data_IF_147788057956
#
_entry.id   IF_147788057956
#
_cell.length_a   1.000
_cell.length_b   1.000
_cell.length_c   1.000
_cell.angle_alpha   90.00
_cell.angle_beta   90.00
_cell.angle_gamma   90.00
#
_symmetry.space_group_name_H-M   'P 1'
#
loop_
_entity.id
_entity.type
_entity.pdbx_description
1 polymer ?
#
# COMPACT_ATOMS: atom_id res chain seq x y z
N UNK A 1 -41.10 -3.81 -21.47
CA UNK A 1 -40.11 -4.53 -20.26
C UNK A 1 -39.44 -5.00 -20.63
N UNK A 2 -37.81 -4.97 -19.59
CA UNK A 2 -36.53 -5.64 -19.65
C UNK A 2 -35.28 -5.15 -20.51
N UNK A 3 -34.47 -4.08 -19.59
CA UNK A 3 -33.28 -3.41 -20.22
C UNK A 3 -32.49 -4.38 -19.15
N UNK A 4 -31.36 -4.99 -19.79
CA UNK A 4 -30.28 -6.01 -19.59
C UNK A 4 -29.28 -4.85 -19.55
N UNK A 5 -29.30 -3.55 -18.70
CA UNK A 5 -28.26 -2.93 -18.39
C UNK A 5 -27.10 -3.89 -17.72
N UNK A 6 -26.08 -4.16 -18.92
CA UNK A 6 -24.30 -4.72 -18.22
C UNK A 6 -23.93 -3.70 -17.84
N UNK A 7 -23.49 -3.35 -16.26
CA UNK A 7 -22.35 -2.67 -16.28
C UNK A 7 -21.01 -2.62 -16.83
N UNK A 8 -20.93 -2.30 -17.94
CA UNK A 8 -19.65 -2.09 -18.77
C UNK A 8 -18.40 -1.80 -17.62
N UNK A 9 -17.65 -2.75 -17.09
CA UNK A 9 -16.81 -2.89 -16.14
C UNK A 9 -15.75 -1.54 -17.32
N UNK A 10 -15.59 -0.24 -16.54
CA UNK A 10 -14.96 0.36 -17.01
C UNK A 10 -13.34 -0.35 -16.90
N UNK A 11 -12.69 -0.81 -17.92
CA UNK A 11 -11.46 -1.04 -17.97
C UNK A 11 -10.11 -0.15 -17.43
N UNK A 12 -10.41 0.47 -16.01
CA UNK A 12 -9.72 1.36 -15.66
C UNK A 12 -8.31 0.34 -15.69
N UNK A 13 -7.13 0.61 -16.18
CA UNK A 13 -6.01 0.41 -16.12
C UNK A 13 -5.74 0.30 -14.60
N UNK A 14 -5.69 -0.89 -14.10
CA UNK A 14 -5.17 -1.02 -12.31
C UNK A 14 -3.86 -1.57 -12.47
N UNK A 15 -2.64 -0.57 -13.10
CA UNK A 15 -1.88 -0.91 -13.21
C UNK A 15 -1.21 -0.52 -11.78
N UNK A 16 -0.90 -1.38 -10.90
CA UNK A 16 0.26 -1.30 -9.58
C UNK A 16 0.36 0.06 -10.08
N UNK A 17 0.60 0.87 -8.51
CA UNK A 17 1.43 2.33 -8.28
C UNK A 17 2.58 1.75 -7.95
N UNK A 18 3.93 1.90 -8.07
CA UNK A 18 5.38 2.23 -7.51
C UNK A 18 5.64 3.36 -6.35
N UNK A 19 5.81 3.22 -5.12
CA UNK A 19 6.68 4.56 -4.95
C UNK A 19 8.18 4.02 -4.20
N UNK A 20 8.77 5.08 -5.16
CA UNK A 20 10.30 4.72 -3.80
C UNK A 20 9.98 5.68 -2.32
N UNK A 21 10.61 4.82 -1.23
CA UNK A 21 10.53 5.87 -0.51
C UNK A 21 12.25 5.38 0.47
N UNK A 22 12.67 6.92 0.79
CA UNK A 22 13.77 6.88 0.87
C UNK A 22 13.94 6.28 2.62
N UNK A 23 15.36 5.85 2.83
CA UNK A 23 15.56 5.64 4.48
C UNK A 23 14.62 6.36 5.20
N UNK A 24 13.67 6.12 5.93
CA UNK A 24 12.89 6.76 7.35
C UNK A 24 11.79 7.24 6.57
N UNK A 25 11.51 7.78 5.46
CA UNK A 25 10.45 8.11 4.80
C UNK A 25 9.37 7.20 5.30
N UNK A 26 8.10 7.89 5.30
CA UNK A 26 6.67 7.21 5.44
C UNK A 26 5.83 7.41 4.27
N UNK A 27 5.24 6.31 4.19
CA UNK A 27 3.80 6.30 3.37
C UNK A 27 2.55 5.63 4.12
N UNK A 28 1.31 6.67 3.84
CA UNK A 28 0.11 6.77 4.51
C UNK A 28 -0.93 5.89 3.53
N UNK A 29 -1.59 4.99 4.30
CA UNK A 29 -2.34 4.18 3.37
C UNK A 29 -4.01 3.84 4.32
N UNK A 30 -5.02 4.44 3.33
CA UNK A 30 -6.27 4.18 4.20
C UNK A 30 -6.82 3.31 3.01
N UNK A 31 -7.01 2.04 2.78
CA UNK A 31 -7.39 0.98 1.65
C UNK A 31 -9.38 1.01 1.73
N UNK A 32 -9.60 1.17 0.43
CA UNK A 32 -10.91 0.83 0.89
C UNK A 32 -11.85 -0.43 0.67
N UNK A 33 -10.79 -1.75 0.47
CA UNK A 33 -10.43 -3.30 0.41
C UNK A 33 -9.40 -3.33 0.49
N UNK A 34 -9.10 -5.22 0.65
CA UNK A 34 -8.02 -5.47 1.10
C UNK A 34 -7.56 -5.44 -0.16
N UNK A 35 -5.87 -4.84 0.17
CA UNK A 35 -4.78 -5.12 -1.11
C UNK A 35 -3.65 -5.54 -0.37
N UNK A 36 -2.89 -5.69 -1.58
CA UNK A 36 -1.74 -6.38 -1.35
C UNK A 36 -0.72 -5.30 -1.53
N UNK A 37 0.45 -5.45 -0.23
CA UNK A 37 1.43 -4.58 -0.40
C UNK A 37 2.37 -5.13 -0.70
N UNK A 38 3.48 -5.21 -1.82
CA UNK A 38 4.43 -6.14 -2.17
C UNK A 38 6.04 -4.71 -2.29
N UNK A 39 7.18 -5.73 -1.46
CA UNK A 39 8.26 -4.82 -1.17
C UNK A 39 8.96 -5.21 -2.77
N UNK A 40 9.45 -4.58 -3.70
CA UNK A 40 10.07 -5.03 -4.48
C UNK A 40 11.50 -4.43 -4.22
N UNK A 41 12.37 -4.11 -3.40
CA UNK A 41 13.59 -3.85 -3.25
C UNK A 41 13.60 -2.92 -1.93
N UNK A 42 14.90 -3.21 -0.88
CA UNK A 42 15.03 -2.89 0.01
C UNK A 42 14.33 -3.36 0.98
N UNK A 43 13.80 -2.60 2.51
CA UNK A 43 13.01 -3.31 3.28
C UNK A 43 12.33 -2.24 4.22
N UNK A 44 10.69 -2.57 4.21
CA UNK A 44 9.93 -1.76 4.82
C UNK A 44 9.50 -2.35 6.13
N UNK A 45 9.01 -1.70 7.51
CA UNK A 45 7.92 -1.84 8.39
C UNK A 45 6.76 -1.26 8.26
N UNK A 46 5.64 -2.72 8.13
CA UNK A 46 4.45 -2.11 8.01
C UNK A 46 3.16 -2.22 9.65
N UNK A 47 2.97 -1.16 9.54
CA UNK A 47 2.21 -1.34 10.81
C UNK A 47 0.51 -0.62 10.37
N UNK A 48 -0.44 -1.48 11.02
CA UNK A 48 -1.96 -1.41 10.15
C UNK A 48 -2.79 -1.18 11.52
N UNK A 49 -3.62 -0.22 11.44
CA UNK A 49 -4.45 0.00 12.65
C UNK A 49 -5.35 -1.61 12.55
N UNK A 50 -5.72 -1.96 13.99
CA UNK A 50 -6.13 -3.15 14.26
C UNK A 50 -5.67 -4.77 13.95
N UNK A 51 -4.38 -4.49 14.08
CA UNK A 51 -3.67 -5.37 13.67
C UNK A 51 -2.03 -5.29 15.36
N UNK A 52 -2.41 -6.66 15.63
CA UNK A 52 -1.20 -6.64 16.56
C UNK A 52 -0.05 -6.34 16.25
N UNK A 53 0.26 -6.49 15.33
CA UNK A 53 1.58 -7.27 14.89
C UNK A 53 2.06 -6.52 14.15
N UNK A 54 3.63 -5.59 14.05
CA UNK A 54 4.38 -4.89 12.69
C UNK A 54 4.52 -6.51 11.74
N UNK A 55 4.65 -5.69 10.64
CA UNK A 55 5.08 -6.91 9.55
C UNK A 55 6.43 -6.25 9.20
N UNK A 56 7.34 -6.84 8.78
CA UNK A 56 8.46 -6.48 8.27
C UNK A 56 8.51 -7.30 6.52
N UNK A 57 8.99 -6.46 5.62
CA UNK A 57 8.74 -6.96 4.19
C UNK A 57 10.32 -6.15 3.73
N UNK A 58 10.76 -7.56 2.93
CA UNK A 58 11.63 -7.14 2.21
C UNK A 58 11.35 -7.26 0.90
N UNK A 59 12.61 -7.25 0.06
CA UNK A 59 12.33 -7.77 -1.62
C UNK A 59 11.96 -9.08 -2.11
N UNK A 60 10.88 -9.09 -2.63
CA UNK A 60 10.14 -10.18 -3.14
C UNK A 60 9.10 -10.55 -1.94
N UNK A 61 8.66 -9.90 -0.66
CA UNK A 61 7.83 -10.03 0.64
C UNK A 61 6.55 -9.16 -0.04
N UNK A 62 5.52 -9.98 0.28
CA UNK A 62 4.43 -9.15 -0.10
C UNK A 62 3.53 -9.29 1.73
N UNK A 63 2.57 -8.26 1.68
CA UNK A 63 1.89 -8.49 3.26
C UNK A 63 0.13 -8.20 2.23
N UNK A 64 -0.84 -8.94 2.62
CA UNK A 64 -2.13 -8.77 2.70
C UNK A 64 -2.97 -7.61 3.29
N UNK A 65 -3.13 -6.38 3.30
CA UNK A 65 -3.50 -5.21 4.14
C UNK A 65 -5.06 -5.83 4.09
N UNK A 66 -5.57 -6.20 5.45
CA UNK A 66 -7.09 -6.58 5.68
C UNK A 66 -7.82 -5.59 6.17
N UNK A 67 -7.04 -5.11 7.24
CA UNK A 67 -8.03 -4.03 7.91
C UNK A 67 -8.41 -2.61 7.03
N UNK A 68 -9.72 -1.96 7.54
CA UNK A 68 -10.06 -1.07 7.00
C UNK A 68 -9.38 0.61 7.66
N UNK A 69 -8.63 0.47 8.27
CA UNK A 69 -7.82 1.27 9.16
C UNK A 69 -6.61 1.99 8.62
N UNK A 70 -6.05 2.44 9.52
CA UNK A 70 -5.05 3.38 8.80
C UNK A 70 -3.72 2.47 8.48
N UNK A 71 -3.23 2.58 7.87
CA UNK A 71 -1.92 1.65 7.63
C UNK A 71 -0.42 2.95 7.34
N UNK A 72 0.11 2.43 7.90
CA UNK A 72 1.56 2.84 7.95
C UNK A 72 2.72 1.89 7.44
N UNK A 73 3.91 2.36 6.22
CA UNK A 73 4.54 1.87 5.59
C UNK A 73 5.75 2.98 6.02
N UNK A 74 7.02 2.49 6.83
CA UNK A 74 7.81 2.77 6.95
C UNK A 74 9.17 2.08 5.99
N UNK A 75 9.76 2.87 5.46
CA UNK A 75 10.99 2.54 4.79
C UNK A 75 11.98 2.06 6.02
N UNK A 76 12.69 1.50 5.95
CA UNK A 76 14.36 1.13 7.48
C UNK A 76 15.07 1.27 6.79
N UNK A 77 15.40 0.76 5.47
CA UNK A 77 16.51 1.66 4.09
C UNK A 77 15.75 1.65 3.12
N UNK A 78 15.96 2.45 1.77
CA UNK A 78 15.65 3.01 0.67
C UNK A 78 15.08 1.60 0.27
N UNK A 79 13.50 2.11 -0.14
CA UNK A 79 12.64 0.94 -0.56
C UNK A 79 11.93 1.54 -1.74
N UNK A 80 11.31 0.01 -2.24
CA UNK A 80 10.78 0.13 -3.44
C UNK A 80 9.47 -0.68 -3.43
N UNK A 81 8.24 0.15 -2.94
CA UNK A 81 6.88 -0.61 -2.74
C UNK A 81 5.91 -0.45 -3.79
N UNK A 82 5.26 -1.53 -3.98
CA UNK A 82 3.93 -1.97 -4.78
C UNK A 82 2.74 -1.60 -4.28
N UNK A 83 2.11 -1.52 -4.57
CA UNK A 83 0.59 -1.33 -4.49
C UNK A 83 -0.63 -0.91 -5.51
N UNK A 84 -1.51 -1.08 -5.57
CA UNK A 84 -2.67 -0.97 -5.84
C UNK A 84 -3.24 0.67 -5.87
N UNK A 85 -3.79 1.17 -7.08
CA UNK A 85 -3.97 2.55 -7.13
C UNK A 85 -5.07 3.20 -6.48
N UNK A 86 -6.14 2.14 -5.59
CA UNK A 86 -7.74 2.18 -5.06
C UNK A 86 -7.44 2.66 -3.72
N UNK A 87 -6.32 3.24 -3.34
CA UNK A 87 -5.66 3.64 -2.24
C UNK A 87 -5.55 5.12 -1.79
N UNK A 88 -6.20 5.62 -0.64
CA UNK A 88 -5.56 7.04 -0.21
C UNK A 88 -4.17 6.98 -0.01
N UNK A 89 -3.31 8.17 -0.40
CA UNK A 89 -2.08 7.59 -0.24
C UNK A 89 -1.64 9.22 0.21
N UNK A 90 -0.44 9.38 0.99
CA UNK A 90 0.43 10.40 1.22
C UNK A 90 1.72 9.99 1.94
N UNK A 91 2.71 10.92 1.08
CA UNK A 91 4.06 10.28 1.41
C UNK A 91 4.63 11.58 2.04
N UNK A 92 5.25 11.06 3.74
CA UNK A 92 5.93 12.12 4.29
C UNK A 92 7.31 11.62 4.47
N UNK A 93 8.57 12.97 4.15
CA UNK A 93 10.09 12.28 4.87
C UNK A 93 9.53 12.80 6.50
N UNK A 94 9.76 11.23 7.23
CA UNK A 94 10.24 11.37 8.91
C UNK A 94 10.94 12.81 8.70
N UNK A 95 11.21 13.87 9.64
CA UNK A 95 12.27 14.38 9.98
C UNK A 95 12.52 13.68 10.86
N UNK A 96 14.45 13.65 11.32
CA UNK A 96 14.59 13.20 12.79
C UNK A 96 15.27 14.23 13.22
N UNK A 97 14.79 14.01 14.82
CA UNK A 97 14.84 14.85 15.92
C UNK A 97 16.00 14.48 16.15
#
# INVERSE_FOLDING_TARGET
MNTNHTPSAASHSNAPLRVVLAAGDLLRLTPLRPVTVTCLHGTCWLTQEGDALDHLLGAGMAHQVTTRGLTIIQAFNDCIVELPVDAVQQSRRATAA
#
